data_IF_982629022672
#
_entry.id   IF_982629022672
#
_cell.length_a   1.000
_cell.length_b   1.000
_cell.length_c   1.000
_cell.angle_alpha   90.00
_cell.angle_beta   90.00
_cell.angle_gamma   90.00
#
_symmetry.space_group_name_H-M   'P 1'
#
loop_
_entity.id
_entity.type
_entity.pdbx_description
1 polymer ?
#
# COMPACT_ATOMS: atom_id res chain seq x y z
N UNK A 1 4.86 3.18 13.74
CA UNK A 1 4.56 3.58 12.32
C UNK A 1 3.34 2.95 11.82
N UNK A 2 2.50 3.16 10.86
CA UNK A 2 1.29 1.98 9.96
C UNK A 2 2.31 1.98 8.65
N UNK A 3 2.13 0.66 8.07
CA UNK A 3 2.31 0.19 6.79
C UNK A 3 1.23 -0.41 5.85
N UNK A 4 0.73 0.32 5.08
CA UNK A 4 -0.18 -0.10 3.79
C UNK A 4 0.54 -1.23 3.22
N UNK A 5 0.69 -2.14 3.30
CA UNK A 5 0.67 -3.64 2.18
C UNK A 5 -0.31 -3.50 1.27
N UNK A 6 0.33 -3.25 -0.12
CA UNK A 6 -0.46 -4.36 -1.04
C UNK A 6 -0.12 -5.35 -2.13
N UNK A 7 -0.73 -6.42 -1.75
CA UNK A 7 -0.14 -7.57 -2.82
C UNK A 7 -0.78 -7.49 -4.33
N UNK A 8 0.18 -7.80 -5.29
CA UNK A 8 -0.02 -8.11 -6.54
C UNK A 8 -0.10 -9.47 -6.74
N UNK A 9 -1.17 -10.16 -7.73
CA UNK A 9 -1.05 -11.63 -8.62
C UNK A 9 -0.14 -12.21 -8.92
N UNK A 10 1.06 -11.34 -9.35
CA UNK A 10 2.60 -11.80 -9.36
C UNK A 10 3.32 -12.22 -7.90
N UNK A 11 2.78 -12.33 -6.71
CA UNK A 11 3.76 -12.30 -5.40
C UNK A 11 4.66 -10.91 -4.85
N UNK A 12 4.38 -9.78 -5.63
CA UNK A 12 4.93 -8.35 -5.27
C UNK A 12 4.26 -7.87 -4.28
N UNK A 13 4.77 -7.74 -3.52
CA UNK A 13 4.52 -6.69 -1.87
C UNK A 13 4.77 -5.37 -2.00
N UNK A 14 3.89 -4.50 -2.35
CA UNK A 14 4.29 -2.97 -2.35
C UNK A 14 4.01 -2.77 -0.97
N UNK A 15 4.97 -2.14 -0.10
CA UNK A 15 4.66 -1.45 1.31
C UNK A 15 4.93 -0.02 1.46
N UNK A 16 3.79 0.94 1.84
CA UNK A 16 3.85 2.19 2.11
C UNK A 16 3.88 2.45 3.62
N UNK A 17 4.46 3.55 4.05
CA UNK A 17 4.59 4.10 5.70
C UNK A 17 3.98 5.22 5.80
N UNK A 18 3.41 4.66 6.77
CA UNK A 18 2.08 6.16 6.79
C UNK A 18 2.44 6.51 8.55
N UNK A 19 2.79 8.07 8.92
CA UNK A 19 2.57 8.23 10.03
C UNK A 19 1.36 8.03 11.07
N UNK A 20 0.15 8.42 10.56
CA UNK A 20 -1.22 8.15 10.93
C UNK A 20 -2.07 6.95 10.11
N UNK A 21 -2.50 6.45 11.14
CA UNK A 21 -3.68 5.48 10.17
C UNK A 21 -4.70 5.54 9.20
N UNK A 22 -4.93 6.57 9.55
CA UNK A 22 -6.17 7.93 8.91
C UNK A 22 -5.49 7.57 7.21
N UNK A 23 -4.40 8.07 7.04
CA UNK A 23 -3.67 8.45 5.80
C UNK A 23 -3.34 7.02 4.95
N UNK A 24 -3.14 5.71 5.52
CA UNK A 24 -3.19 4.42 5.16
C UNK A 24 -4.64 4.45 5.01
N UNK A 25 -5.68 4.54 5.28
CA UNK A 25 -6.81 4.56 4.79
C UNK A 25 -7.48 5.06 3.89
N UNK A 26 -7.03 6.19 3.68
CA UNK A 26 -7.03 7.15 2.63
C UNK A 26 -6.76 6.47 0.99
N UNK A 27 -5.64 6.15 1.76
CA UNK A 27 -4.70 5.54 -0.11
C UNK A 27 -5.64 3.70 -0.31
N UNK A 28 -5.62 3.29 0.62
CA UNK A 28 -6.60 1.97 0.98
C UNK A 28 -7.51 2.43 -0.04
N UNK A 29 -9.09 3.55 0.22
CA UNK A 29 -9.95 4.01 -0.09
C UNK A 29 -9.80 4.40 -1.37
N UNK A 30 -8.76 4.65 -2.31
CA UNK A 30 -8.36 5.54 -3.19
C UNK A 30 -8.19 3.97 -4.19
N UNK A 31 -7.53 3.53 -3.78
CA UNK A 31 -6.77 1.81 -4.43
C UNK A 31 -8.71 1.35 -4.33
N UNK A 32 -9.21 1.25 -3.74
CA UNK A 32 -10.66 0.15 -4.13
C UNK A 32 -11.35 0.65 -4.81
N UNK A 33 -11.31 2.45 -4.59
CA UNK A 33 -12.39 3.13 -5.82
C UNK A 33 -11.81 3.56 -6.97
N UNK A 34 -10.89 3.24 -7.25
CA UNK A 34 -10.03 3.15 -8.97
C UNK A 34 -10.69 1.69 -9.69
N UNK A 35 -10.79 2.53 -10.35
CA UNK A 35 -11.61 1.56 -11.59
C UNK A 35 -10.79 0.79 -12.72
N UNK A 36 -9.82 1.42 -12.72
CA UNK A 36 -8.39 1.25 -13.88
C UNK A 36 -6.92 1.02 -13.10
N UNK A 37 -6.23 2.12 -12.87
CA UNK A 37 -4.95 1.64 -12.45
C UNK A 37 -4.81 2.96 -11.37
N UNK A 38 -3.91 2.78 -10.71
CA UNK A 38 -3.81 3.38 -8.91
C UNK A 38 -2.52 4.09 -9.52
N UNK A 39 -2.35 5.10 -9.77
CA UNK A 39 -0.85 5.97 -9.81
C UNK A 39 -0.95 6.64 -8.89
N UNK A 40 0.03 5.71 -7.69
CA UNK A 40 0.65 6.99 -6.76
C UNK A 40 2.27 6.53 -7.09
N UNK A 41 2.85 7.69 -7.22
CA UNK A 41 4.26 7.57 -8.10
C UNK A 41 4.88 7.06 -6.97
N UNK A 42 5.40 5.77 -5.97
CA UNK A 42 5.97 5.07 -5.37
C UNK A 42 7.29 5.37 -6.04
N UNK A 43 8.24 6.67 -6.09
CA UNK A 43 9.38 6.70 -7.09
C UNK A 43 9.71 5.74 -8.56
N UNK A 44 8.84 4.68 -8.54
CA UNK A 44 9.51 3.98 -9.72
C UNK A 44 7.92 3.06 -10.10
N UNK A 45 6.59 2.88 -9.18
CA UNK A 45 6.13 1.35 -9.62
C UNK A 45 4.48 2.55 -9.97
N UNK A 46 3.77 1.99 -10.83
CA UNK A 46 2.68 1.86 -11.24
C UNK A 46 1.63 0.52 -10.78
N UNK A 47 0.78 0.61 -10.34
CA UNK A 47 -0.08 -0.62 -9.63
C UNK A 47 -1.50 -0.57 -10.48
N UNK A 48 -1.67 -1.44 -11.04
CA UNK A 48 -2.93 -1.89 -11.29
C UNK A 48 -4.08 -2.38 -10.49
N UNK A 49 -4.94 -1.75 -10.28
CA UNK A 49 -6.11 -2.28 -9.09
C UNK A 49 -6.53 -3.90 -9.78
N UNK A 50 -6.45 -4.21 -10.97
CA UNK A 50 -6.98 -5.77 -11.12
C UNK A 50 -6.09 -6.72 -10.70
N UNK A 51 -4.76 -6.08 -10.55
CA UNK A 51 -3.49 -7.00 -10.11
C UNK A 51 -3.88 -7.05 -8.68
N UNK A 52 -4.56 -6.19 -8.00
CA UNK A 52 -4.39 -6.35 -6.43
C UNK A 52 -5.02 -7.27 -5.82
N UNK A 53 -4.78 -8.40 -4.97
CA UNK A 53 -4.90 -9.56 -4.24
C UNK A 53 -5.36 -9.28 -2.98
N UNK A 54 -4.70 -8.66 -2.42
CA UNK A 54 -4.68 -8.29 -1.09
C UNK A 54 -4.53 -6.60 -0.53
N UNK A 55 -4.95 -5.71 0.34
CA UNK A 55 -4.60 -4.73 0.75
C UNK A 55 -4.88 -5.01 2.56
N UNK A 56 -4.11 -4.55 3.36
CA UNK A 56 -3.82 -4.53 5.29
C UNK A 56 -3.30 -3.69 5.43
N UNK A 57 -3.33 -3.27 6.87
CA UNK A 57 -2.58 -1.99 6.97
C UNK A 57 -2.44 -2.58 8.47
N UNK A 58 -0.68 -3.24 8.40
CA UNK A 58 -0.54 -3.47 9.52
C UNK A 58 0.37 -2.48 10.70
N UNK A 59 1.16 -2.69 12.04
CA UNK A 59 1.66 -1.86 12.42
C UNK A 59 3.30 -1.88 11.64
N UNK A 60 4.08 -0.97 11.78
CA UNK A 60 4.98 -1.20 10.97
C UNK A 60 5.81 -0.65 12.33
N UNK A 61 6.71 -2.17 12.90
CA UNK A 61 7.47 -1.72 13.84
C UNK A 61 8.50 -1.51 13.35
N UNK A 62 9.25 -0.27 14.04
CA UNK A 62 10.99 -0.09 13.13
C UNK A 62 11.75 -0.65 14.09
N UNK A 63 12.50 -1.49 13.36
CA UNK A 63 13.15 -2.24 13.85
C UNK A 63 14.49 -1.66 14.35
N UNK A 64 14.46 -1.05 15.77
CA UNK A 64 15.77 -0.22 16.01
C UNK A 64 16.70 -0.81 15.78
N UNK A 65 17.54 -0.58 14.80
CA UNK A 65 18.74 -0.65 14.62
C UNK A 65 19.99 -0.58 15.64
N UNK A 66 20.18 -1.45 16.71
CA UNK A 66 21.36 -1.45 17.76
C UNK A 66 22.29 -1.50 17.25
#
# INVERSE_FOLDING_TARGET
MKALVVTLKNGVHVQMYFEKESEAKEIQNKILKSKSEFCEMIDTATVKVSEVVLIEIVNAELEEIE
#
